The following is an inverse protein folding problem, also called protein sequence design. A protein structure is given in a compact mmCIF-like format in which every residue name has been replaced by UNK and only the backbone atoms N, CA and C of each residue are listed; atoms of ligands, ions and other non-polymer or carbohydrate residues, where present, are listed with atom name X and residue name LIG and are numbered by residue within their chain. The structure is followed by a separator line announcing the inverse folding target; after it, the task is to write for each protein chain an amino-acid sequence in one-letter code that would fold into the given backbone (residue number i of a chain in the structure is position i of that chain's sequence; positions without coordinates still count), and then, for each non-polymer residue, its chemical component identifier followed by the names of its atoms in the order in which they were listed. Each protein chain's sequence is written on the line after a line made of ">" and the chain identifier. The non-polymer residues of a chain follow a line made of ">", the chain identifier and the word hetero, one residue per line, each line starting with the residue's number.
data_IF_341295216123
#
_entry.id   IF_341295216123
#
_cell.length_a   1.000
_cell.length_b   1.000
_cell.length_c   1.000
_cell.angle_alpha   90.00
_cell.angle_beta   90.00
_cell.angle_gamma   90.00
#
_symmetry.space_group_name_H-M   'P 1'
#
loop_
_entity.id
_entity.type
_entity.pdbx_description
1 polymer ?
#
# COMPACT_ATOMS: atom_id res chain seq x y z
N UNK A 1 12.83 -19.16 8.12
CA UNK A 1 13.74 -17.73 8.64
C UNK A 1 12.78 -16.89 7.18
N UNK A 2 11.88 -15.84 7.85
CA UNK A 2 11.16 -15.18 6.73
C UNK A 2 11.76 -14.17 6.39
N UNK A 3 12.12 -14.28 5.16
CA UNK A 3 12.86 -12.82 4.89
C UNK A 3 12.39 -11.81 4.85
N UNK A 4 12.49 -11.34 5.95
CA UNK A 4 11.87 -9.53 5.96
C UNK A 4 11.97 -9.04 4.62
N UNK A 5 10.59 -8.44 4.24
CA UNK A 5 10.57 -7.54 3.25
C UNK A 5 11.44 -6.19 3.53
N UNK A 6 12.24 -6.21 3.70
CA UNK A 6 12.84 -4.33 3.91
C UNK A 6 12.66 -3.48 2.47
N UNK A 7 11.71 -2.74 2.79
CA UNK A 7 11.76 -0.96 1.98
C UNK A 7 12.98 -0.83 2.66
N UNK A 8 13.94 -0.20 0.97
CA UNK A 8 14.87 0.56 1.46
C UNK A 8 14.43 1.99 0.90
N UNK A 9 14.22 3.18 1.33
CA UNK A 9 14.12 4.17 1.02
C UNK A 9 15.44 4.64 -0.23
N UNK A 10 14.93 5.39 -1.59
CA UNK A 10 15.61 5.83 -2.88
C UNK A 10 16.55 4.24 -3.46
N UNK A 11 15.75 3.31 -2.83
CA UNK A 11 16.37 1.79 -3.81
C UNK A 11 15.32 1.80 -5.46
N UNK A 12 15.87 1.97 -6.34
CA UNK A 12 15.12 1.44 -7.33
C UNK A 12 13.86 0.44 -7.54
N UNK A 13 13.06 1.32 -8.27
CA UNK A 13 12.08 0.35 -8.49
C UNK A 13 12.43 -1.33 -8.80
N UNK A 14 12.47 -2.48 -8.30
CA UNK A 14 12.14 -3.58 -8.36
C UNK A 14 10.86 -4.31 -8.90
N UNK A 15 10.37 -4.63 -9.93
CA UNK A 15 8.93 -5.39 -9.91
C UNK A 15 9.33 -6.33 -9.52
N UNK A 16 9.56 -7.74 -9.90
CA UNK A 16 10.16 -8.66 -9.29
C UNK A 16 9.70 -9.33 -7.67
N UNK A 17 10.97 -8.00 -7.08
CA UNK A 17 10.65 -7.97 -5.43
C UNK A 17 9.90 -7.53 -5.30
N UNK A 18 9.04 -6.48 -5.74
CA UNK A 18 7.40 -6.33 -5.00
C UNK A 18 6.65 -7.36 -5.43
N UNK A 19 7.09 -8.16 -6.32
CA UNK A 19 6.46 -9.47 -6.69
C UNK A 19 6.11 -10.30 -5.39
N UNK A 20 7.47 -10.76 -5.28
CA UNK A 20 7.91 -12.10 -4.08
C UNK A 20 7.62 -10.76 -3.01
N UNK A 21 7.27 -9.84 -2.26
CA UNK A 21 7.05 -9.32 -1.39
C UNK A 21 5.42 -9.13 -1.19
N UNK A 22 4.87 -8.86 -2.21
CA UNK A 22 3.06 -9.26 -2.15
C UNK A 22 2.95 -11.26 -1.93
N UNK A 23 3.86 -11.56 -2.49
CA UNK A 23 3.50 -13.05 -2.66
C UNK A 23 3.74 -13.71 -0.95
N UNK A 24 4.89 -13.06 -0.26
CA UNK A 24 4.72 -13.70 0.73
C UNK A 24 3.92 -12.93 2.23
N UNK A 25 3.16 -11.44 1.66
CA UNK A 25 2.07 -11.06 2.15
C UNK A 25 0.96 -12.09 2.04
N UNK A 26 0.83 -12.15 0.61
CA UNK A 26 -0.79 -13.06 0.57
C UNK A 26 -0.01 -14.47 1.44
N UNK A 27 0.54 -14.89 1.47
CA UNK A 27 0.45 -16.29 2.18
C UNK A 27 1.37 -16.51 4.00
N UNK A 28 1.12 -15.14 4.45
CA UNK A 28 2.03 -14.42 5.49
C UNK A 28 0.47 -14.60 6.36
N UNK A 29 0.84 -14.64 7.99
CA UNK A 29 -0.28 -14.29 9.17
C UNK A 29 -0.89 -13.57 8.74
N UNK A 30 -2.22 -13.26 9.38
CA UNK A 30 -2.75 -11.63 9.05
C UNK A 30 -3.82 -11.91 10.82
N UNK A 31 -3.46 -10.69 11.31
CA UNK A 31 -3.61 -10.98 12.59
C UNK A 31 -5.56 -11.27 12.53
N UNK A 32 -5.47 -11.64 14.08
CA UNK A 32 -7.04 -11.94 14.35
C UNK A 32 -7.80 -10.91 14.81
N UNK A 33 -9.23 -10.78 15.04
CA UNK A 33 -10.18 -10.12 16.25
C UNK A 33 -9.33 -10.10 17.60
N UNK A 34 -9.45 -8.67 18.18
CA UNK A 34 -9.01 -8.19 19.09
C UNK A 34 -7.34 -8.24 18.97
N UNK A 35 -6.68 -8.37 18.29
CA UNK A 35 -4.82 -7.88 17.91
C UNK A 35 -5.10 -6.78 17.87
N UNK A 36 -4.44 -5.78 18.91
CA UNK A 36 -3.65 -4.58 18.68
C UNK A 36 -3.60 -4.12 17.48
N UNK A 37 -3.61 -2.96 16.90
CA UNK A 37 -2.70 -2.49 15.69
C UNK A 37 -1.47 -2.08 15.84
N UNK A 38 -0.45 -2.64 15.15
CA UNK A 38 0.93 -2.14 15.81
C UNK A 38 1.66 -1.87 14.27
N UNK A 39 2.34 -0.63 14.78
CA UNK A 39 2.98 -0.39 13.41
C UNK A 39 4.73 -0.68 13.76
N UNK A 40 5.08 -1.17 12.67
CA UNK A 40 6.37 -2.06 12.70
C UNK A 40 7.11 -1.35 12.13
N UNK A 41 8.45 -0.58 12.98
CA UNK A 41 9.56 0.09 12.26
C UNK A 41 11.31 -0.59 11.86
N UNK A 42 11.59 -0.18 11.18
CA UNK A 42 13.27 -1.15 11.13
C UNK A 42 13.94 0.08 12.44
N UNK A 43 14.41 -1.23 13.50
CA UNK A 43 14.86 -0.33 14.86
C UNK A 43 16.16 0.62 14.45
N UNK A 44 16.37 0.66 13.20
CA UNK A 44 18.12 0.92 13.17
C UNK A 44 17.62 2.49 12.17
N UNK A 45 16.52 2.49 11.20
CA UNK A 45 16.43 3.50 10.33
C UNK A 45 15.14 4.18 10.65
N UNK A 46 14.35 3.41 11.67
CA UNK A 46 12.78 4.25 11.69
C UNK A 46 12.22 3.87 10.87
N UNK A 47 12.51 3.13 9.66
CA UNK A 47 11.68 3.36 8.13
C UNK A 47 10.50 2.08 8.59
N UNK A 48 9.08 2.76 8.05
CA UNK A 48 7.87 1.74 8.08
C UNK A 48 8.40 0.55 7.47
N UNK A 49 8.06 -0.82 8.12
CA UNK A 49 7.94 -1.85 7.59
C UNK A 49 6.84 -2.58 7.30
N UNK A 50 5.72 -2.52 8.21
CA UNK A 50 4.29 -3.02 7.87
C UNK A 50 3.45 -2.20 9.16
N UNK A 51 2.03 -2.47 8.91
CA UNK A 51 1.17 -2.07 9.94
C UNK A 51 0.39 -3.44 9.91
N UNK A 52 -0.02 -3.99 11.25
CA UNK A 52 -0.52 -4.94 11.31
C UNK A 52 -2.10 -5.04 12.11
N UNK A 53 -2.88 -5.43 11.75
CA UNK A 53 -4.03 -5.30 12.57
C UNK A 53 -5.07 -6.34 12.53
N UNK A 54 -6.12 -5.98 12.97
CA UNK A 54 -7.03 -7.07 12.55
C UNK A 54 -7.97 -7.18 11.70
N UNK A 55 -7.62 -8.49 11.00
CA UNK A 55 -8.43 -8.91 9.53
C UNK A 55 -7.49 -8.44 8.17
N UNK A 56 -5.95 -7.58 8.83
CA UNK A 56 -5.26 -7.13 7.31
C UNK A 56 -3.65 -6.77 8.11
N UNK A 57 -3.13 -6.75 6.94
CA UNK A 57 -1.29 -6.16 6.63
C UNK A 57 -1.27 -5.15 5.89
N UNK A 58 -0.76 -4.39 6.35
CA UNK A 58 -0.10 -2.74 5.10
C UNK A 58 1.15 -2.83 5.35
N UNK A 59 2.09 -3.14 3.86
CA UNK A 59 3.42 -3.14 3.68
C UNK A 59 4.22 -2.31 2.84
N UNK A 60 5.44 -1.41 2.77
CA UNK A 60 5.19 -0.84 1.55
C UNK A 60 6.12 -2.11 0.72
N UNK A 61 6.13 -1.57 -0.18
CA UNK A 61 6.69 -2.15 -1.46
C UNK A 61 7.97 -1.15 -2.29
N UNK A 62 7.82 -0.11 -1.98
CA UNK A 62 8.78 0.64 -2.64
C UNK A 62 8.26 2.14 -1.71
N UNK A 63 9.28 2.83 -2.00
CA UNK A 63 9.59 4.56 -1.56
C UNK A 63 10.32 5.21 -2.35
N UNK A 64 9.73 6.05 -2.71
CA UNK A 64 10.60 7.44 -3.93
C UNK A 64 11.53 8.12 -3.31
N UNK A 65 12.15 9.10 -3.56
CA UNK A 65 13.21 9.90 -3.29
C UNK A 65 12.25 11.22 -2.37
N UNK A 66 13.00 12.16 -1.67
CA UNK A 66 12.24 12.71 -0.65
C UNK A 66 11.92 13.75 -2.09
N UNK A 67 10.54 14.32 -1.96
CA UNK A 67 9.91 15.05 -2.98
C UNK A 67 10.34 17.00 -2.11
N UNK A 68 11.00 16.96 -1.15
CA UNK A 68 11.11 18.37 -0.87
C UNK A 68 11.74 19.09 -2.04
N UNK A 69 11.79 20.14 -1.82
CA UNK A 69 12.07 21.65 -2.50
C UNK A 69 12.57 21.12 -4.27
N UNK A 70 11.87 20.03 -4.64
CA UNK A 70 11.90 19.23 -6.29
C UNK A 70 10.77 20.86 -7.08
N UNK A 71 10.70 20.88 -7.62
CA UNK A 71 10.29 22.20 -8.78
C UNK A 71 10.37 21.27 -9.67
N UNK A 72 8.79 21.63 -10.93
CA UNK A 72 9.06 21.01 -12.33
C UNK A 72 10.01 21.27 -13.09
N UNK A 73 10.44 20.74 -13.76
CA UNK A 73 9.51 19.58 -14.47
C UNK A 73 10.13 18.12 -13.46
N UNK A 74 10.96 17.97 -12.48
CA UNK A 74 11.64 17.23 -11.72
C UNK A 74 10.74 16.30 -11.04
N UNK A 75 9.78 17.49 -9.92
CA UNK A 75 8.62 16.95 -9.41
C UNK A 75 7.51 16.35 -10.47
N UNK A 76 6.99 17.01 -11.42
CA UNK A 76 6.12 16.00 -12.50
C UNK A 76 6.90 14.43 -12.71
N UNK A 77 7.87 14.56 -12.90
CA UNK A 77 8.47 13.29 -13.33
C UNK A 77 9.02 12.48 -12.31
N UNK A 78 8.93 12.09 -10.89
CA UNK A 78 8.56 11.44 -10.12
C UNK A 78 7.02 11.09 -9.81
N UNK A 79 6.24 11.99 -9.82
CA UNK A 79 4.97 11.59 -10.00
C UNK A 79 4.45 10.45 -11.14
N UNK A 80 5.10 10.68 -12.09
CA UNK A 80 4.86 10.05 -13.60
C UNK A 80 5.42 8.70 -13.02
N UNK A 81 6.62 8.55 -12.36
CA UNK A 81 7.47 7.71 -12.48
C UNK A 81 6.70 6.51 -11.18
N UNK A 82 6.49 6.97 -9.69
CA UNK A 82 5.67 6.42 -8.86
C UNK A 82 4.15 5.77 -9.83
N UNK A 83 3.43 6.60 -10.86
CA UNK A 83 1.91 6.01 -11.49
C UNK A 83 2.62 4.73 -12.41
N UNK A 84 3.59 5.42 -13.05
CA UNK A 84 4.37 4.40 -13.81
C UNK A 84 4.94 2.65 -13.30
N UNK A 85 5.21 2.99 -11.76
CA UNK A 85 5.62 1.75 -11.02
C UNK A 85 4.04 0.78 -10.27
N UNK A 86 2.90 1.98 -9.76
CA UNK A 86 1.91 1.22 -10.14
C UNK A 86 1.29 0.19 -10.90
N UNK A 87 1.25 0.92 -12.00
CA UNK A 87 0.43 0.48 -13.32
C UNK A 87 1.49 -0.95 -13.95
N UNK A 88 2.83 -1.19 -13.83
CA UNK A 88 3.72 -2.09 -13.70
C UNK A 88 3.31 -3.08 -13.33
N UNK A 89 3.06 -2.94 -11.69
CA UNK A 89 2.40 -4.24 -10.81
C UNK A 89 0.98 -4.29 -10.88
N UNK A 90 0.57 -3.34 -11.09
CA UNK A 90 -1.42 -3.61 -11.22
C UNK A 90 -1.53 -4.38 -12.56
N UNK A 91 -0.81 -4.25 -14.19
CA UNK A 91 -0.83 -4.64 -15.12
C UNK A 91 -0.33 -6.68 -15.22
N UNK A 92 0.92 -6.49 -14.04
CA UNK A 92 1.25 -7.73 -13.75
C UNK A 92 0.42 -8.92 -13.16
N UNK A 93 -0.13 -7.93 -11.79
CA UNK A 93 -1.66 -8.65 -11.51
C UNK A 93 -2.68 -9.19 -11.93
N UNK A 94 -3.15 -8.02 -13.07
CA UNK A 94 -4.67 -8.22 -13.67
C UNK A 94 -4.35 -9.27 -14.92
N UNK A 95 -2.64 -9.75 -15.36
CA UNK A 95 -2.67 -10.58 -16.26
C UNK A 95 -2.97 -12.12 -15.35
N UNK A 96 -2.43 -12.20 -13.75
CA UNK A 96 -2.32 -13.50 -13.03
C UNK A 96 -3.85 -13.43 -12.80
N UNK A 97 -4.87 -12.83 -12.02
CA UNK A 97 -5.86 -12.36 -11.58
C UNK A 97 -7.48 -12.01 -12.41
N UNK A 98 -6.86 -11.24 -13.55
CA UNK A 98 -7.83 -10.22 -14.08
C UNK A 98 -7.77 -9.16 -13.80
N UNK A 99 -8.96 -8.02 -14.25
CA UNK A 99 -8.57 -6.90 -13.68
C UNK A 99 -9.12 -6.69 -12.61
N UNK A 100 -8.39 -5.64 -11.97
CA UNK A 100 -8.23 -5.24 -10.75
C UNK A 100 -9.68 -4.36 -10.47
N UNK A 101 -10.81 -4.16 -8.84
CA UNK A 101 -11.60 -3.03 -9.06
C UNK A 101 -11.00 -2.06 -7.94
N UNK A 102 -11.07 -0.80 -8.84
CA UNK A 102 -11.06 0.60 -7.83
C UNK A 102 -11.65 0.72 -6.48
N UNK A 103 -11.07 1.19 -5.68
CA UNK A 103 -11.98 1.94 -4.54
C UNK A 103 -11.69 2.68 -4.41
N UNK A 104 -11.72 3.92 -4.33
CA UNK A 104 -11.98 5.52 -3.76
C UNK A 104 -11.60 5.80 -2.57
N UNK A 105 -10.91 6.78 -2.15
CA UNK A 105 -10.93 7.35 -0.85
C UNK A 105 -11.27 8.39 -0.50
N UNK A 106 -11.71 9.19 -2.01
CA UNK A 106 -12.18 10.60 -1.86
C UNK A 106 -13.00 11.36 -0.92
N UNK A 107 -13.76 10.02 -0.53
CA UNK A 107 -15.43 10.31 0.36
C UNK A 107 -14.86 10.71 2.05
N UNK A 108 -13.50 10.31 2.37
CA UNK A 108 -12.73 10.52 3.66
C UNK A 108 -12.10 11.19 3.69
N UNK A 109 -10.94 12.07 2.22
CA UNK A 109 -10.18 13.48 2.27
C UNK A 109 -11.74 14.78 2.33
N UNK A 110 -12.61 14.36 1.70
CA UNK A 110 -13.46 15.48 1.88
C UNK A 110 -14.35 15.46 3.20
N UNK A 111 -14.28 14.01 3.71
CA UNK A 111 -15.47 14.03 4.55
C UNK A 111 -14.51 13.68 6.11
N UNK A 112 -13.47 14.63 6.75
CA UNK A 112 -12.39 14.35 7.64
C UNK A 112 -13.42 13.75 9.04
N UNK A 113 -14.78 14.11 9.43
CA UNK A 113 -15.00 14.13 10.49
C UNK A 113 -15.88 12.49 10.10
N UNK A 114 -16.10 11.74 9.19
CA UNK A 114 -16.82 10.62 8.80
C UNK A 114 -15.95 9.54 9.97
N UNK A 115 -16.74 8.34 10.23
CA UNK A 115 -16.01 7.37 10.95
C UNK A 115 -15.41 6.49 9.73
N UNK A 116 -14.03 6.16 10.58
CA UNK A 116 -13.48 5.45 9.64
C UNK A 116 -13.04 3.90 9.43
N UNK A 117 -13.71 2.94 8.57
CA UNK A 117 -13.15 1.27 8.74
C UNK A 117 -11.53 1.61 9.30
N UNK A 118 -11.22 0.72 10.33
CA UNK A 118 -9.84 0.90 10.52
C UNK A 118 -8.46 0.73 9.85
N UNK A 119 -9.01 -0.05 8.64
CA UNK A 119 -8.54 -0.11 7.10
C UNK A 119 -8.09 1.13 6.72
N UNK A 120 -8.39 1.99 6.55
CA UNK A 120 -8.45 3.16 6.05
C UNK A 120 -7.42 4.09 7.25
N UNK A 121 -8.16 4.26 8.24
CA UNK A 121 -7.26 4.66 9.03
C UNK A 121 -5.90 4.67 9.40
N UNK A 122 -5.79 3.25 9.16
CA UNK A 122 -4.38 2.57 9.01
C UNK A 122 -3.53 3.11 7.76
N UNK A 123 -4.52 3.67 6.66
CA UNK A 123 -3.54 3.78 5.03
C UNK A 123 -3.42 5.28 5.80
N UNK A 124 -4.47 5.67 6.15
CA UNK A 124 -4.24 7.24 6.22
C UNK A 124 -3.01 7.71 7.37
N UNK A 125 -2.91 7.17 8.34
CA UNK A 125 -1.86 7.11 9.37
C UNK A 125 -0.32 6.78 8.42
N UNK A 126 -0.44 5.98 7.55
CA UNK A 126 0.60 6.20 6.98
C UNK A 126 0.72 7.18 5.26
N UNK A 127 0.28 7.69 5.61
CA UNK A 127 0.24 9.09 4.65
C UNK A 127 -0.04 8.71 2.99
N UNK A 128 -1.09 7.44 2.99
CA UNK A 128 -1.80 6.81 1.77
C UNK A 128 -2.95 7.38 1.36
N UNK A 129 -2.99 8.35 0.57
CA UNK A 129 -3.74 9.10 0.17
C UNK A 129 -4.35 8.67 -0.89
N UNK A 130 -3.89 7.48 -1.83
CA UNK A 130 -4.52 7.30 -2.77
C UNK A 130 -5.45 5.99 -3.09
N UNK A 131 -6.08 6.01 -4.43
CA UNK A 131 -6.88 5.01 -4.29
C UNK A 131 -6.14 3.67 -4.57
N UNK A 132 -7.35 2.85 -4.05
CA UNK A 132 -6.99 0.80 -3.49
C UNK A 132 -7.30 0.83 -5.52
N UNK A 133 -5.97 0.06 -5.83
CA UNK A 133 -6.78 -1.00 -6.95
C UNK A 133 -6.51 -2.66 -6.07
N UNK A 134 -7.66 -3.15 -6.64
CA UNK A 134 -8.18 -4.52 -5.21
C UNK A 134 -8.50 -5.61 -6.28
N UNK A 135 -7.74 -7.04 -5.84
CA UNK A 135 -8.04 -8.30 -6.60
C UNK A 135 -8.94 -9.03 -5.93
N UNK A 136 -8.84 -10.17 -6.15
CA UNK A 136 -9.65 -11.26 -5.11
C UNK A 136 -8.65 -12.34 -5.54
N UNK A 137 -7.72 -12.71 -5.11
CA UNK A 137 -6.88 -13.88 -5.85
C UNK A 137 -7.46 -15.36 -5.51
N UNK A 138 -7.77 -15.82 -6.61
CA UNK A 138 -8.37 -17.68 -6.53
C UNK A 138 -7.78 -18.76 -5.38
N UNK A 139 -6.47 -18.12 -5.26
CA UNK A 139 -5.51 -19.16 -4.88
C UNK A 139 -5.25 -18.65 -3.25
N UNK A 140 -5.61 -17.27 -2.46
CA UNK A 140 -5.81 -16.77 -1.61
C UNK A 140 -6.48 -17.13 -0.75
N UNK A 141 -7.96 -17.78 -1.25
CA UNK A 141 -8.87 -17.66 -0.07
C UNK A 141 -10.06 -16.56 -0.38
N UNK A 142 -10.68 -16.39 0.53
CA UNK A 142 -11.48 -15.14 1.11
C UNK A 142 -10.44 -13.36 1.55
N UNK A 143 -8.96 -13.25 1.09
CA UNK A 143 -8.37 -12.56 1.20
C UNK A 143 -8.61 -11.95 -0.17
N UNK A 144 -8.41 -10.37 0.11
CA UNK A 144 -7.94 -9.63 -0.78
C UNK A 144 -6.60 -8.65 -0.83
N UNK A 145 -5.94 -8.55 -1.81
CA UNK A 145 -4.96 -7.71 -1.82
C UNK A 145 -5.59 -6.60 -2.69
N UNK A 146 -4.89 -5.26 -2.29
CA UNK A 146 -5.18 -4.01 -2.69
C UNK A 146 -3.46 -3.61 -2.67
N UNK A 147 -3.32 -2.94 -3.99
CA UNK A 147 -2.02 -2.02 -4.21
C UNK A 147 -2.59 -0.32 -3.85
N UNK A 148 -2.00 0.73 -3.60
CA UNK A 148 -2.17 1.85 -3.04
C UNK A 148 -0.66 2.46 -3.63
N UNK A 149 -0.65 3.68 -4.03
CA UNK A 149 0.29 4.93 -4.50
C UNK A 149 -0.44 5.91 -3.46
N UNK A 150 0.24 6.45 -2.57
CA UNK A 150 0.44 7.83 -2.15
C UNK A 150 1.14 8.67 -1.22
N UNK A 151 1.16 9.68 -1.09
CA UNK A 151 1.67 11.00 -0.15
C UNK A 151 1.05 11.35 0.84
N UNK A 152 0.96 12.16 1.08
CA UNK A 152 0.26 13.03 2.79
C UNK A 152 0.39 14.60 2.00
N UNK A 153 1.90 14.89 1.86
CA UNK A 153 1.59 16.54 1.23
C UNK A 153 2.89 16.57 0.13
N UNK A 154 3.03 17.45 -0.39
CA UNK A 154 3.85 17.55 -1.52
C UNK A 154 5.07 16.98 -1.21
N UNK A 155 5.46 17.42 -0.35
CA UNK A 155 7.12 17.10 0.14
C UNK A 155 7.49 15.45 0.54
N UNK A 156 6.55 15.14 0.78
CA UNK A 156 6.78 13.71 1.44
C UNK A 156 7.28 12.93 -0.28
N UNK A 157 8.29 11.83 0.20
CA UNK A 157 7.90 9.99 -0.75
C UNK A 157 6.70 9.87 -1.50
N UNK A 158 6.43 9.77 -2.42
CA UNK A 158 5.58 8.47 -2.59
C UNK A 158 6.01 7.55 -2.23
N UNK A 159 4.93 6.29 -2.30
CA UNK A 159 5.05 5.41 -1.14
C UNK A 159 3.92 4.36 -1.95
N UNK A 160 4.38 3.48 -2.61
CA UNK A 160 3.63 2.14 -3.18
C UNK A 160 3.74 1.26 -2.34
N UNK A 161 2.56 0.74 -1.44
CA UNK A 161 1.86 -0.10 -0.56
C UNK A 161 1.05 -1.50 -0.99
N UNK A 162 1.30 -2.36 -0.53
CA UNK A 162 0.56 -3.75 -0.52
C UNK A 162 -0.46 -3.57 0.81
N UNK A 163 -1.57 -3.77 0.23
CA UNK A 163 -2.58 -4.49 1.37
C UNK A 163 -3.08 -5.53 1.38
N UNK A 164 -3.01 -6.75 1.81
CA UNK A 164 -3.49 -8.00 2.15
C UNK A 164 -4.42 -7.75 3.42
N UNK A 165 -6.45 -7.98 2.96
CA UNK A 165 -6.79 -8.42 4.07
C UNK A 165 -7.64 -10.20 4.00
N UNK A 166 -7.97 -9.84 5.10
CA UNK A 166 -8.71 -11.61 5.65
C UNK A 166 -10.06 -11.53 4.55
N UNK A 167 -10.65 -10.51 4.06
CA UNK A 167 -12.10 -10.32 3.51
C UNK A 167 -11.83 -9.28 2.83
N UNK A 168 -13.37 -8.97 2.07
CA UNK A 168 -13.82 -7.96 1.59
C UNK A 168 -13.65 -6.63 1.99
N UNK A 169 -12.55 -5.58 1.28
CA UNK A 169 -12.54 -4.09 1.75
C UNK A 169 -13.88 -3.41 2.07
N UNK A 170 -14.29 -2.51 2.94
CA UNK A 170 -15.37 -1.94 3.05
C UNK A 170 -15.31 -0.88 2.05
N UNK A 171 -16.79 -0.60 1.32
CA UNK A 171 -17.20 0.16 0.43
C UNK A 171 -17.05 1.62 1.41
N UNK A 172 -16.72 2.69 0.98
CA UNK A 172 -16.96 4.09 0.73
C UNK A 172 -18.17 4.48 -0.18
N UNK A 173 -18.91 5.79 1.13
CA UNK A 173 -20.03 6.42 0.16
C UNK A 173 -19.10 7.64 -1.08
N UNK A 174 -19.69 7.49 -2.30
CA UNK A 174 -19.19 8.06 -3.25
C UNK A 174 -19.79 9.85 -2.91
#
# INVERSE_FOLDING_TARGET
>A
MMGAVTVVRSLAFDAPRALRAIAALLTGPIPSAGNPTLIDADPHTGEWLATRADGFVLAPLWEGPDLTGLRDPEWTEQLEAGDRHLATLAGKLDEQWGPHRVLTIDYLIRNPQADRPPVYEALLRQDLYGDLHVWAPDQAGDRRLALVLGHSDGDQPLTLAALVAAGPLPELPV
#
